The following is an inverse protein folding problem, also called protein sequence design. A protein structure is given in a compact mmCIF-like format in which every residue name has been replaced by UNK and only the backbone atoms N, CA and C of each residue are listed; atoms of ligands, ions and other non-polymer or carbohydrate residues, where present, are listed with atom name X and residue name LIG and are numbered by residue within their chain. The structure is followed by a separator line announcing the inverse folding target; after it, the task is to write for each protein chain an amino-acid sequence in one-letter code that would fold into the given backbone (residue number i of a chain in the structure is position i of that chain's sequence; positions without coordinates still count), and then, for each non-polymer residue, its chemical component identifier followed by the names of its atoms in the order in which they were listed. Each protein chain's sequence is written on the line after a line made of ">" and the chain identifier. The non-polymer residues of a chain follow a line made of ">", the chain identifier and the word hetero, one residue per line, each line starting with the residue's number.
data_IF_940400013732
#
_entry.id   IF_940400013732
#
_cell.length_a   1.000
_cell.length_b   1.000
_cell.length_c   1.000
_cell.angle_alpha   90.00
_cell.angle_beta   90.00
_cell.angle_gamma   90.00
#
_symmetry.space_group_name_H-M   'P 1'
#
loop_
_entity.id
_entity.type
_entity.pdbx_description
1 polymer ?
#
# COMPACT_ATOMS: atom_id res chain seq x y z
N UNK A 1 7.40 -15.58 10.41
CA UNK A 1 5.80 -15.52 11.01
C UNK A 1 5.24 -13.94 10.70
N UNK A 2 4.12 -13.91 10.22
CA UNK A 2 3.49 -12.72 10.08
C UNK A 2 2.77 -12.48 11.63
N UNK A 3 3.63 -10.83 11.01
CA UNK A 3 3.76 -10.06 12.38
C UNK A 3 2.50 -9.37 11.98
N UNK A 4 1.45 -9.99 13.16
CA UNK A 4 0.00 -8.55 13.37
C UNK A 4 0.60 -7.53 13.59
N UNK A 5 1.51 -6.97 13.61
CA UNK A 5 1.91 -5.32 13.93
C UNK A 5 1.34 -4.20 13.99
N UNK A 6 0.43 -4.20 12.76
CA UNK A 6 -0.10 -2.84 12.59
C UNK A 6 -1.74 -3.35 13.00
N UNK A 7 -1.95 -4.39 13.84
CA UNK A 7 -3.19 -4.33 14.40
C UNK A 7 -3.43 -3.63 15.93
N UNK A 8 -4.62 -3.42 15.99
CA UNK A 8 -4.82 -2.67 17.15
C UNK A 8 -5.17 -3.68 18.23
N UNK A 9 -4.73 -4.42 18.96
CA UNK A 9 -4.39 -5.63 20.02
C UNK A 9 -5.52 -5.31 20.82
N UNK A 10 -5.18 -3.91 22.00
CA UNK A 10 -6.49 -3.28 22.72
C UNK A 10 -8.18 -3.11 22.33
N UNK A 11 -8.04 -3.04 21.07
CA UNK A 11 -9.70 -3.16 19.87
C UNK A 11 -10.30 -4.34 20.30
N UNK A 12 -9.37 -5.57 20.01
CA UNK A 12 -9.81 -6.97 19.57
C UNK A 12 -9.97 -7.69 21.10
N UNK A 13 -11.05 -8.61 20.80
CA UNK A 13 -11.03 -9.60 22.20
C UNK A 13 -11.17 -10.88 21.42
N UNK A 14 -10.50 -11.86 22.00
CA UNK A 14 -10.14 -13.15 21.42
C UNK A 14 -11.35 -13.97 20.67
N UNK A 15 -11.62 -14.49 19.85
CA UNK A 15 -12.81 -15.05 19.46
C UNK A 15 -14.01 -14.00 18.80
N UNK A 16 -13.56 -12.84 19.21
CA UNK A 16 -14.73 -12.14 17.99
C UNK A 16 -14.20 -11.41 16.60
N UNK A 17 -15.10 -11.14 15.69
CA UNK A 17 -14.37 -10.38 14.95
C UNK A 17 -14.13 -8.89 14.82
N UNK A 18 -12.72 -8.40 14.60
CA UNK A 18 -12.27 -6.95 14.84
C UNK A 18 -13.42 -6.13 14.62
N UNK A 19 -13.47 -4.97 14.70
CA UNK A 19 -14.49 -4.12 14.86
C UNK A 19 -14.60 -3.75 13.27
N UNK A 20 -13.19 -3.38 12.91
CA UNK A 20 -13.49 -3.23 11.66
C UNK A 20 -14.50 -4.28 10.31
N UNK A 21 -14.25 -5.55 10.38
CA UNK A 21 -14.80 -6.19 9.87
C UNK A 21 -16.52 -6.60 9.66
N UNK A 22 -17.25 -5.60 10.77
CA UNK A 22 -18.81 -5.59 11.18
C UNK A 22 -19.31 -4.47 10.16
N UNK A 23 -18.06 -4.16 9.49
CA UNK A 23 -19.03 -2.85 8.45
C UNK A 23 -19.65 -3.65 7.46
N UNK A 24 -20.59 -3.18 7.06
CA UNK A 24 -21.40 -3.77 5.72
C UNK A 24 -20.34 -3.75 4.47
N UNK A 25 -20.22 -4.29 3.81
CA UNK A 25 -19.71 -4.75 2.64
C UNK A 25 -20.91 -4.60 1.49
N UNK A 26 -20.86 -3.78 0.95
CA UNK A 26 -22.53 -3.64 -0.18
C UNK A 26 -22.13 -3.78 -1.46
N UNK A 27 -21.25 -4.43 -1.98
CA UNK A 27 -20.56 -4.53 -2.74
C UNK A 27 -19.49 -5.43 -2.95
N UNK A 28 -18.90 -6.01 -4.11
CA UNK A 28 -17.82 -6.79 -4.31
C UNK A 28 -16.53 -5.75 -4.38
N UNK A 29 -16.80 -4.42 -4.77
CA UNK A 29 -15.75 -3.11 -4.71
C UNK A 29 -15.48 -3.07 -2.81
N UNK A 30 -16.49 -2.74 -2.44
CA UNK A 30 -16.16 -2.75 -1.04
C UNK A 30 -15.41 -3.54 -0.25
N UNK A 31 -15.77 -5.21 -0.29
CA UNK A 31 -15.11 -6.48 -0.29
C UNK A 31 -13.77 -6.26 -0.85
N UNK A 32 -13.13 -5.85 -1.86
CA UNK A 32 -11.93 -5.61 -2.52
C UNK A 32 -11.38 -4.54 -1.64
N UNK A 33 -11.65 -3.34 -1.55
CA UNK A 33 -11.29 -2.33 -0.47
C UNK A 33 -10.83 -3.04 0.98
N UNK A 34 -11.69 -4.00 1.69
CA UNK A 34 -11.44 -4.49 2.81
C UNK A 34 -10.24 -5.18 2.85
N UNK A 35 -10.55 -6.19 1.56
CA UNK A 35 -8.88 -7.11 1.46
C UNK A 35 -8.07 -6.59 1.46
N UNK A 36 -7.71 -5.11 0.58
CA UNK A 36 -6.47 -4.58 0.73
C UNK A 36 -6.13 -4.14 1.99
N UNK A 37 -6.74 -3.57 2.72
CA UNK A 37 -6.63 -2.93 3.96
C UNK A 37 -6.29 -4.26 5.08
N UNK A 38 -6.96 -5.03 4.98
CA UNK A 38 -6.45 -6.47 6.08
C UNK A 38 -5.15 -6.59 5.55
N UNK A 39 -4.61 -7.05 3.89
CA UNK A 39 -3.17 -7.02 3.85
C UNK A 39 -2.25 -6.13 4.82
N UNK A 40 -2.55 -5.14 4.63
CA UNK A 40 -1.67 -3.51 5.55
C UNK A 40 -2.03 -4.19 7.18
N UNK A 41 -2.73 -4.56 7.47
CA UNK A 41 -3.16 -4.63 9.21
C UNK A 41 -2.55 -5.88 9.50
N UNK A 42 -2.38 -7.37 8.66
CA UNK A 42 -1.68 -8.21 9.09
C UNK A 42 -0.20 -8.46 8.41
N UNK A 43 0.23 -6.91 8.16
CA UNK A 43 1.78 -6.97 7.78
C UNK A 43 1.85 -7.46 6.36
N UNK A 44 1.29 -8.27 5.40
CA UNK A 44 1.06 -9.30 4.21
C UNK A 44 0.94 -8.10 3.13
N UNK A 45 0.93 -6.98 3.40
CA UNK A 45 1.13 -6.25 2.19
C UNK A 45 2.82 -5.60 2.05
N UNK A 46 3.44 -6.80 1.07
CA UNK A 46 4.73 -6.72 0.26
C UNK A 46 5.03 -5.56 -0.17
N UNK A 47 5.52 -4.14 0.54
CA UNK A 47 6.49 -3.20 -0.04
C UNK A 47 8.36 -3.53 -0.57
N UNK A 48 8.91 -2.86 -1.43
CA UNK A 48 10.15 -3.40 -1.91
C UNK A 48 11.22 -3.39 -0.44
N UNK A 49 10.74 -2.25 0.51
CA UNK A 49 11.98 -2.32 1.68
C UNK A 49 11.68 -3.63 2.59
N UNK A 50 10.69 -4.38 2.20
CA UNK A 50 10.26 -5.43 3.11
C UNK A 50 10.90 -6.20 2.01
N UNK A 51 10.94 -6.15 1.18
CA UNK A 51 11.50 -7.32 0.30
C UNK A 51 13.00 -7.58 0.10
N UNK A 52 13.47 -6.49 0.24
CA UNK A 52 15.27 -5.96 0.87
C UNK A 52 15.61 -6.55 1.98
N UNK A 53 14.72 -6.48 2.99
CA UNK A 53 15.04 -7.17 4.10
C UNK A 53 15.05 -8.39 4.41
N UNK A 54 14.29 -9.12 3.48
CA UNK A 54 13.89 -10.17 3.58
C UNK A 54 14.44 -11.45 2.69
N UNK A 55 15.35 -10.75 1.41
CA UNK A 55 15.53 -11.45 0.46
C UNK A 55 17.19 -11.51 0.88
N UNK A 56 17.68 -13.01 0.36
CA UNK A 56 19.06 -13.63 0.46
C UNK A 56 19.71 -12.60 -0.85
N UNK A 57 19.48 -12.08 -1.74
CA UNK A 57 20.43 -11.41 -2.70
C UNK A 57 19.69 -9.74 -2.47
N UNK A 58 21.05 -9.17 -3.18
CA UNK A 58 20.43 -8.04 -2.86
C UNK A 58 19.47 -7.42 -3.46
N UNK A 59 18.09 -7.12 -2.59
CA UNK A 59 17.25 -6.06 -3.48
C UNK A 59 17.13 -4.37 -3.56
N UNK A 60 17.06 -3.71 -4.43
CA UNK A 60 17.18 -2.17 -4.16
C UNK A 60 15.26 -1.64 -3.51
N UNK A 61 15.93 -1.13 -2.37
CA UNK A 61 14.49 -0.97 -1.55
C UNK A 61 13.97 -0.04 -2.38
N UNK A 62 13.84 1.00 -3.18
CA UNK A 62 13.55 2.13 -3.09
C UNK A 62 12.18 2.27 -4.16
N UNK A 63 11.42 3.33 -3.88
CA UNK A 63 10.04 3.41 -4.53
C UNK A 63 10.38 3.14 -5.55
N UNK A 64 9.13 2.41 -6.63
CA UNK A 64 9.34 1.59 -7.73
C UNK A 64 8.20 3.14 -8.13
N UNK A 65 7.19 3.73 -7.55
CA UNK A 65 6.73 4.64 -8.53
C UNK A 65 7.19 5.92 -8.14
N UNK A 66 7.76 6.59 -7.54
CA UNK A 66 8.85 7.82 -7.62
C UNK A 66 10.47 7.38 -7.47
N UNK A 67 11.27 6.68 -7.62
CA UNK A 67 12.20 6.28 -7.60
C UNK A 67 13.48 7.18 -6.74
N UNK A 68 12.79 7.86 -5.17
CA UNK A 68 13.40 9.05 -5.09
C UNK A 68 13.86 8.26 -3.18
N UNK A 69 13.34 7.37 -2.61
CA UNK A 69 13.36 6.82 -1.60
C UNK A 69 13.04 5.19 -1.08
N UNK A 70 13.27 4.79 -0.19
CA UNK A 70 12.58 3.50 0.27
C UNK A 70 11.47 3.27 0.31
N UNK A 71 10.88 2.57 -0.17
CA UNK A 71 9.25 2.28 -0.24
C UNK A 71 8.75 1.43 1.03
N UNK A 72 8.80 2.13 1.96
CA UNK A 72 8.37 2.18 3.62
C UNK A 72 6.82 2.63 3.47
N UNK A 73 6.33 1.83 4.76
CA UNK A 73 4.58 2.32 4.49
C UNK A 73 4.35 3.96 4.92
N UNK A 74 5.14 4.57 5.86
CA UNK A 74 5.01 5.83 5.58
C UNK A 74 5.59 6.47 4.64
N UNK A 75 6.39 5.95 3.42
CA UNK A 75 6.59 6.73 2.26
C UNK A 75 5.35 6.64 1.31
N UNK A 76 5.00 5.01 0.93
CA UNK A 76 4.40 4.67 0.46
C UNK A 76 2.30 5.45 0.83
N UNK A 77 2.46 5.44 2.04
CA UNK A 77 1.00 6.17 2.54
C UNK A 77 0.69 7.84 2.45
N UNK A 78 2.24 8.12 3.23
CA UNK A 78 1.69 9.22 3.51
C UNK A 78 2.80 10.15 2.74
N UNK A 79 4.08 9.83 2.11
CA UNK A 79 5.10 10.92 1.08
C UNK A 79 5.46 10.71 -0.20
N UNK A 80 5.12 9.51 -1.00
CA UNK A 80 5.41 9.44 -2.40
C UNK A 80 5.12 10.46 -3.28
N UNK A 81 5.66 10.98 -3.77
CA UNK A 81 5.25 12.03 -5.12
C UNK A 81 4.54 12.10 -5.73
N UNK A 82 4.71 10.69 -6.70
CA UNK A 82 3.87 10.21 -7.65
C UNK A 82 2.13 9.84 -7.25
N UNK A 83 2.23 9.73 -5.91
CA UNK A 83 0.48 9.90 -5.65
C UNK A 83 -0.04 11.09 -5.21
N UNK A 84 1.00 11.73 -4.97
CA UNK A 84 0.46 13.10 -4.29
C UNK A 84 -1.00 13.44 -4.25
N UNK A 85 -1.03 13.56 -5.59
CA UNK A 85 -2.53 14.44 -5.87
C UNK A 85 -3.54 13.99 -5.77
N UNK A 86 -3.78 12.39 -5.42
CA UNK A 86 -4.49 11.61 -5.51
C UNK A 86 -4.37 11.37 -3.65
N UNK A 87 -3.48 11.15 -3.21
CA UNK A 87 -3.34 10.76 -1.59
C UNK A 87 -4.14 12.26 -0.95
N UNK A 88 -3.40 13.21 -1.08
CA UNK A 88 -3.57 14.66 -0.37
C UNK A 88 -5.70 14.79 -0.29
N UNK A 89 -6.22 14.75 -0.95
CA UNK A 89 -7.69 15.14 -1.27
C UNK A 89 -8.59 14.17 0.12
N UNK A 90 -7.94 12.72 -0.15
CA UNK A 90 -8.51 11.35 1.19
C UNK A 90 -7.93 11.95 2.28
N UNK A 91 -6.37 11.93 2.63
CA UNK A 91 -5.44 12.61 3.64
C UNK A 91 -6.62 13.65 4.65
N UNK A 92 -7.33 14.55 3.61
CA UNK A 92 -8.09 15.80 4.27
C UNK A 92 -9.10 15.44 4.41
N UNK A 93 -9.90 14.58 4.59
CA UNK A 93 -11.07 14.18 4.67
C UNK A 93 -11.43 13.23 5.89
N UNK A 94 -10.09 12.00 5.82
CA UNK A 94 -9.62 11.62 7.10
C UNK A 94 -9.33 12.38 7.97
N UNK A 95 -8.17 13.55 8.15
CA UNK A 95 -8.29 14.36 9.18
C UNK A 95 -9.64 14.79 9.34
N UNK A 96 -10.18 15.63 8.75
CA UNK A 96 -11.83 16.07 8.80
C UNK A 96 -12.59 15.45 9.97
N UNK A 97 -12.64 14.30 9.53
CA UNK A 97 -13.09 13.37 10.08
C UNK A 97 -12.71 12.90 11.42
N UNK A 98 -11.53 12.67 11.76
CA UNK A 98 -10.49 12.48 12.49
C UNK A 98 -10.95 13.36 14.00
N UNK A 99 -10.95 15.15 13.55
CA UNK A 99 -10.89 16.54 14.02
C UNK A 99 -12.15 16.44 14.47
N UNK A 100 -13.05 15.88 13.66
CA UNK A 100 -14.62 16.28 14.32
C UNK A 100 -14.54 15.09 15.61
N UNK A 101 -14.30 13.88 15.34
CA UNK A 101 -14.17 13.07 16.72
C UNK A 101 -13.28 13.43 17.66
N UNK A 102 -12.05 13.89 17.85
CA UNK A 102 -11.02 14.48 18.41
C UNK A 102 -10.39 15.52 17.88
N UNK A 103 -11.12 16.58 18.74
CA UNK A 103 -10.27 17.93 18.00
C UNK A 103 -8.42 18.16 18.76
N UNK A 104 -8.02 18.70 17.53
CA UNK A 104 -6.65 19.21 17.41
C UNK A 104 -5.72 17.64 17.55
N UNK A 105 -6.26 16.14 17.38
CA UNK A 105 -5.51 15.15 17.51
C UNK A 105 -4.67 14.64 16.26
N UNK A 106 -5.14 15.30 15.07
CA UNK A 106 -4.39 14.67 13.78
C UNK A 106 -2.75 15.41 13.57
N UNK A 107 -2.79 16.53 14.01
CA UNK A 107 -1.74 17.10 14.11
C UNK A 107 -0.51 16.93 14.91
N UNK A 108 -1.08 16.32 16.28
CA UNK A 108 -0.42 15.89 17.62
C UNK A 108 0.01 14.34 16.48
N UNK A 109 -0.37 13.56 15.96
CA UNK A 109 0.07 12.87 15.31
C UNK A 109 1.49 12.41 14.89
N UNK A 110 2.52 12.16 15.13
CA UNK A 110 3.86 11.71 14.75
C UNK A 110 3.32 10.93 13.33
N UNK A 111 4.14 10.90 12.06
CA UNK A 111 3.95 9.79 10.99
C UNK A 111 3.58 8.57 11.57
N UNK A 112 4.08 7.94 12.43
CA UNK A 112 4.14 6.50 12.92
C UNK A 112 2.26 6.58 12.85
N UNK A 113 2.10 7.06 14.30
CA UNK A 113 0.68 7.77 14.18
C UNK A 113 -0.28 7.45 13.37
N UNK A 114 0.31 8.28 12.57
CA UNK A 114 -0.86 8.72 10.79
C UNK A 114 -0.75 7.21 10.62
N UNK A 115 0.39 6.87 10.18
CA UNK A 115 0.27 5.15 9.32
C UNK A 115 -0.54 4.68 10.10
N UNK A 116 -0.64 4.12 11.21
CA UNK A 116 -1.47 3.01 12.10
C UNK A 116 -2.99 3.40 12.33
N UNK A 117 -2.85 4.68 12.13
CA UNK A 117 -4.56 4.89 12.62
C UNK A 117 -5.15 4.95 10.92
N UNK A 118 -4.54 5.14 10.10
CA UNK A 118 -5.16 4.82 8.53
C UNK A 118 -5.17 3.31 8.63
N UNK A 119 -4.20 2.74 9.03
CA UNK A 119 -4.47 1.02 8.72
C UNK A 119 -5.10 0.32 9.66
N UNK A 120 -5.40 1.01 11.06
CA UNK A 120 -6.56 0.39 11.38
C UNK A 120 -6.64 1.41 12.69
N UNK A 121 -7.92 2.22 12.33
CA UNK A 121 -8.43 3.61 13.27
C UNK A 121 -9.46 2.80 14.44
N UNK A 122 -9.32 1.70 14.84
CA UNK A 122 -9.79 0.87 16.27
C UNK A 122 -9.06 1.16 17.09
N UNK A 123 -7.90 2.07 17.08
CA UNK A 123 -7.63 2.72 18.59
C UNK A 123 -8.46 4.11 18.43
N UNK A 124 -8.84 5.19 17.86
CA UNK A 124 -9.92 6.00 18.16
C UNK A 124 -11.20 5.32 19.02
N UNK A 125 -11.53 4.11 19.24
CA UNK A 125 -12.09 4.02 20.02
C UNK A 125 -12.44 3.30 21.63
N UNK A 126 -11.25 4.50 22.21
CA UNK A 126 -10.87 4.34 23.59
C UNK A 126 -11.54 4.86 24.43
N UNK A 127 -13.20 5.67 24.37
CA UNK A 127 -13.90 5.99 25.00
C UNK A 127 -14.96 4.64 25.48
N UNK A 128 -15.53 4.68 26.73
CA UNK A 128 -15.77 3.68 26.56
C UNK A 128 -17.51 3.70 26.51
N UNK A 129 -18.24 4.47 25.85
CA UNK A 129 -18.82 4.72 24.95
C UNK A 129 -19.16 5.79 24.60
N UNK A 130 -19.22 5.17 23.18
CA UNK A 130 -19.27 6.69 21.67
C UNK A 130 -20.35 6.41 21.56
N UNK A 131 -21.16 8.10 21.62
CA UNK A 131 -22.37 8.17 21.18
C UNK A 131 -22.83 7.53 19.57
N UNK A 132 -24.12 7.62 19.39
CA UNK A 132 -24.76 6.99 17.77
C UNK A 132 -23.46 8.20 16.50
N UNK A 133 -23.80 9.28 17.26
CA UNK A 133 -22.78 10.09 16.13
C UNK A 133 -21.66 9.98 15.75
N UNK A 134 -20.88 9.83 16.99
CA UNK A 134 -19.37 9.39 17.33
C UNK A 134 -19.00 8.07 16.21
N UNK A 135 -19.77 7.13 16.89
CA UNK A 135 -19.98 5.50 15.62
C UNK A 135 -20.42 6.42 14.36
N UNK A 136 -21.18 6.80 13.56
CA UNK A 136 -21.41 7.20 12.23
C UNK A 136 -19.58 8.01 11.82
N UNK A 137 -18.95 8.76 12.66
CA UNK A 137 -17.82 9.52 12.48
C UNK A 137 -16.33 8.40 11.51
N UNK A 138 -17.20 7.37 12.95
CA UNK A 138 -15.40 6.54 12.59
C UNK A 138 -15.94 5.17 11.65
N UNK A 139 -17.16 5.41 11.35
CA UNK A 139 -17.45 4.56 10.21
C UNK A 139 -17.15 5.61 8.81
N UNK A 140 -16.87 6.62 8.58
CA UNK A 140 -16.68 7.73 8.19
C UNK A 140 -15.54 7.55 7.71
N UNK A 141 -14.77 7.59 9.05
CA UNK A 141 -12.93 7.82 8.88
C UNK A 141 -12.28 6.48 8.47
N UNK A 142 -12.84 5.01 8.43
CA UNK A 142 -12.99 3.90 8.27
C UNK A 142 -12.94 4.03 6.69
N UNK A 143 -14.65 4.49 6.05
CA UNK A 143 -14.50 4.39 4.65
C UNK A 143 -13.22 5.33 3.90
N UNK A 144 -12.97 5.78 4.47
CA UNK A 144 -11.58 7.17 3.50
C UNK A 144 -10.34 6.58 3.98
N UNK A 145 -9.76 5.64 5.03
CA UNK A 145 -8.79 4.72 4.94
C UNK A 145 -8.87 3.64 4.60
N UNK A 146 -9.87 3.13 3.83
CA UNK A 146 -9.74 1.66 3.13
C UNK A 146 -10.34 2.70 1.57
N UNK A 147 -11.02 3.74 1.30
CA UNK A 147 -10.47 3.97 -0.08
C UNK A 147 -9.16 4.68 -0.47
N UNK A 148 -8.45 5.26 0.71
CA UNK A 148 -7.13 5.69 0.61
C UNK A 148 -6.77 4.65 -0.20
N UNK A 149 -6.08 3.17 0.76
CA UNK A 149 -5.20 2.61 0.97
C UNK A 149 -5.77 1.36 -0.56
N UNK A 150 -7.14 1.42 -0.82
CA UNK A 150 -6.96 0.58 -1.92
C UNK A 150 -6.89 1.71 -3.25
N UNK A 151 -7.11 2.86 -3.23
CA UNK A 151 -6.84 3.59 -4.23
C UNK A 151 -5.20 4.16 -4.58
N UNK A 152 -4.07 3.78 -3.90
CA UNK A 152 -2.81 3.56 -3.40
C UNK A 152 -2.43 2.54 -4.07
N UNK A 153 -2.98 0.92 -3.78
CA UNK A 153 -2.38 0.22 -4.04
C UNK A 153 -3.16 -0.66 -5.49
N UNK A 154 -4.39 0.27 -6.27
CA UNK A 154 -4.47 0.06 -7.42
C UNK A 154 -3.17 0.80 -8.29
N UNK A 155 -3.05 2.34 -7.82
CA UNK A 155 -1.86 2.85 -8.15
C UNK A 155 -0.75 2.33 -8.45
N UNK A 156 -0.21 1.69 -7.19
CA UNK A 156 0.88 1.22 -7.45
C UNK A 156 0.59 -0.51 -8.21
N UNK A 157 0.08 -0.89 -8.69
CA UNK A 157 0.14 -2.39 -9.21
C UNK A 157 0.00 -2.11 -10.65
N UNK A 158 -1.41 -1.00 -10.88
CA UNK A 158 -0.91 -0.20 -12.04
C UNK A 158 0.61 -0.32 -12.97
N UNK A 159 0.63 0.66 -11.67
CA UNK A 159 2.29 1.47 -12.48
C UNK A 159 3.28 -0.04 -12.43
N UNK A 160 3.21 -0.88 -11.75
CA UNK A 160 4.43 -1.89 -11.87
C UNK A 160 4.20 -2.69 -12.55
N UNK A 161 2.67 -3.06 -13.48
CA UNK A 161 2.55 -3.78 -14.70
C UNK A 161 3.25 -2.91 -16.00
N UNK A 162 3.13 -1.78 -15.79
CA UNK A 162 3.93 -0.67 -16.98
C UNK A 162 5.43 -1.36 -16.93
N UNK A 163 5.95 -1.20 -15.98
CA UNK A 163 7.09 -1.84 -15.04
C UNK A 163 7.43 -2.75 -16.01
N UNK A 164 6.85 -3.38 -15.45
CA UNK A 164 6.68 -5.25 -15.98
C UNK A 164 7.32 -5.69 -17.42
N UNK A 165 5.95 -4.53 -18.33
CA UNK A 165 5.84 -4.56 -19.63
C UNK A 165 7.07 -4.54 -20.42
N UNK A 166 7.87 -2.85 -19.94
CA UNK A 166 8.61 -2.02 -20.73
C UNK A 166 9.89 -3.38 -20.26
N UNK A 167 10.33 -3.89 -19.04
CA UNK A 167 11.21 -4.42 -18.99
C UNK A 167 11.36 -5.86 -19.87
N UNK A 168 10.58 -6.84 -20.07
CA UNK A 168 9.88 -7.71 -20.68
C UNK A 168 10.26 -7.36 -22.27
N UNK A 169 9.69 -6.26 -22.61
CA UNK A 169 10.12 -5.72 -24.07
C UNK A 169 11.94 -5.54 -24.65
N UNK A 170 11.93 -4.87 -23.68
CA UNK A 170 14.03 -4.79 -23.26
C UNK A 170 14.39 -5.81 -23.88
N UNK A 171 14.47 -7.12 -22.63
CA UNK A 171 14.65 -8.17 -23.00
C UNK A 171 14.65 -9.03 -23.89
N UNK A 172 13.44 -9.11 -24.46
CA UNK A 172 13.38 -9.72 -25.73
C UNK A 172 14.06 -8.75 -27.27
N UNK A 173 13.99 -7.64 -27.03
CA UNK A 173 14.77 -6.61 -28.31
C UNK A 173 16.43 -6.96 -27.87
N UNK A 174 16.49 -7.20 -26.04
CA UNK A 174 18.28 -7.65 -26.28
C UNK A 174 18.47 -8.85 -26.75
N UNK A 175 18.02 -9.97 -26.76
CA UNK A 175 17.49 -11.30 -27.06
C UNK A 175 17.82 -11.43 -28.60
N UNK A 176 17.23 -10.59 -29.01
CA UNK A 176 16.84 -10.74 -30.71
C UNK A 176 18.25 -10.04 -31.35
N UNK A 177 18.92 -9.05 -30.59
CA UNK A 177 19.67 -8.60 -31.15
C UNK A 177 20.89 -9.72 -31.26
N UNK A 178 21.29 -10.06 -29.56
CA UNK A 178 22.49 -11.29 -29.36
C UNK A 178 21.96 -12.16 -30.85
N UNK A 179 20.95 -12.63 -30.77
CA UNK A 179 20.33 -13.99 -32.09
C UNK A 179 20.96 -13.51 -33.31
N UNK A 180 21.40 -11.91 -33.80
CA UNK A 180 21.41 -11.90 -34.79
C UNK A 180 23.06 -11.40 -35.46
N UNK A 181 23.84 -11.54 -34.03
CA UNK A 181 24.91 -11.22 -33.85
C UNK A 181 25.49 -12.50 -33.99
N UNK A 182 24.92 -13.63 -33.26
CA UNK A 182 25.51 -14.44 -33.71
C UNK A 182 25.27 -15.40 -34.45
N UNK A 183 24.24 -15.20 -35.73
CA UNK A 183 23.66 -15.70 -37.08
C UNK A 183 25.19 -14.76 -38.05
N UNK A 184 25.38 -13.45 -37.76
CA UNK A 184 26.23 -12.87 -38.68
C UNK A 184 27.25 -13.13 -38.76
N UNK A 185 27.77 -13.79 -37.15
CA UNK A 185 29.47 -14.33 -37.07
C UNK A 185 29.48 -15.42 -37.63
N UNK A 186 28.85 -16.19 -37.60
CA UNK A 186 28.21 -17.66 -38.62
C UNK A 186 28.42 -17.47 -40.33
N UNK A 187 27.94 -16.57 -40.47
CA UNK A 187 27.89 -16.30 -41.90
C UNK A 187 28.92 -15.47 -42.85
N UNK A 188 29.81 -14.92 -41.91
CA UNK A 188 31.13 -14.56 -42.19
C UNK A 188 32.28 -15.50 -42.59
N UNK A 189 32.32 -16.54 -41.27
CA UNK A 189 33.22 -18.07 -40.88
C UNK A 189 32.84 -18.70 -42.29
N UNK A 190 31.60 -19.11 -43.24
CA UNK A 190 31.61 -19.87 -43.88
C UNK A 190 32.24 -18.85 -45.48
N UNK A 191 32.16 -17.76 -45.76
CA UNK A 191 32.89 -17.09 -47.09
C UNK A 191 34.29 -16.82 -47.17
N UNK A 192 34.84 -17.62 -46.07
CA UNK A 192 36.45 -17.82 -46.05
C UNK A 192 36.96 -18.89 -46.37
N UNK A 193 36.56 -19.91 -47.03
CA UNK A 193 37.12 -21.10 -47.50
C UNK A 193 36.35 -21.08 -48.90
#
# INVERSE_FOLDING_TARGET
>A
MKSLKNLNFKAVTPGKPHPLLQLPSSSSYDANRLLVKLKFMSGTYILQSNRASFNQNSVDPTCPLCNEAPETLSHFILNCSLTSEIRKPIIADIRFEIERLMPNTWDSFNTEEKVHTIIDCSGLRHRSKLTKTEILRLQSVEFHCRRLLFTLHTERNRHLQIINVIKNKATSAVHSYKSNISRKVSTVSQTLH
#
